data_IF_872409297378
#
_entry.id   IF_872409297378
#
_cell.length_a   1.000
_cell.length_b   1.000
_cell.length_c   1.000
_cell.angle_alpha   90.00
_cell.angle_beta   90.00
_cell.angle_gamma   90.00
#
_symmetry.space_group_name_H-M   'P 1'
#
loop_
_entity.id
_entity.type
_entity.pdbx_description
1 polymer ?
#
# COMPACT_ATOMS: atom_id res chain seq x y z
N UNK A 1 -24.20 5.14 20.86
CA UNK A 1 -23.28 4.78 19.38
C UNK A 1 -22.30 4.81 19.79
N UNK A 2 -21.58 3.33 19.75
CA UNK A 2 -20.25 3.58 19.08
C UNK A 2 -19.50 4.17 18.76
N UNK A 3 -19.48 5.02 17.85
CA UNK A 3 -19.21 6.04 17.09
C UNK A 3 -18.95 7.36 17.98
N UNK A 4 -20.04 7.72 18.42
CA UNK A 4 -20.85 9.04 19.03
C UNK A 4 -19.61 8.75 20.48
N UNK A 5 -19.72 7.71 20.98
CA UNK A 5 -18.61 7.01 22.16
C UNK A 5 -17.28 7.61 21.55
N UNK A 6 -16.61 6.98 21.07
CA UNK A 6 -15.51 7.25 19.70
C UNK A 6 -15.12 8.67 20.17
N UNK A 7 -16.07 9.67 19.48
CA UNK A 7 -16.26 11.47 19.07
C UNK A 7 -15.97 11.91 20.12
N UNK A 8 -16.71 11.59 21.55
CA UNK A 8 -16.96 11.68 22.74
C UNK A 8 -15.85 12.08 23.50
N UNK A 9 -15.28 10.78 23.72
CA UNK A 9 -14.16 10.21 24.43
C UNK A 9 -12.42 11.27 23.87
N UNK A 10 -12.79 11.47 22.32
CA UNK A 10 -11.69 12.09 21.55
C UNK A 10 -12.03 13.76 22.24
N UNK A 11 -12.66 14.12 22.13
CA UNK A 11 -13.37 15.19 22.70
C UNK A 11 -13.07 15.56 24.02
N UNK A 12 -12.79 14.55 25.15
CA UNK A 12 -12.70 15.17 26.33
C UNK A 12 -11.22 14.92 26.10
N UNK A 13 -10.48 13.98 25.78
CA UNK A 13 -9.46 13.37 26.11
C UNK A 13 -8.37 14.57 25.46
N UNK A 14 -8.69 14.92 24.06
CA UNK A 14 -7.80 16.09 23.73
C UNK A 14 -7.60 17.46 24.81
N UNK A 15 -9.21 17.60 25.39
CA UNK A 15 -9.05 18.98 26.08
C UNK A 15 -8.17 18.30 27.41
N UNK A 16 -8.51 17.26 27.91
CA UNK A 16 -7.70 17.30 28.87
C UNK A 16 -5.89 17.26 28.92
N UNK A 17 -5.82 16.84 27.50
CA UNK A 17 -4.43 16.66 27.09
C UNK A 17 -3.77 18.04 27.04
N UNK A 18 -4.49 19.01 26.45
CA UNK A 18 -4.47 20.07 25.83
C UNK A 18 -2.92 20.21 24.96
N UNK A 19 -2.71 19.41 24.46
CA UNK A 19 -1.25 19.26 23.45
C UNK A 19 -1.62 19.00 21.77
N UNK A 20 -0.40 19.68 21.10
CA UNK A 20 -0.82 19.73 20.00
C UNK A 20 -0.42 18.15 19.37
N UNK A 21 -1.10 17.31 18.40
CA UNK A 21 -1.66 16.32 18.12
C UNK A 21 -1.79 15.89 16.76
N UNK A 22 -0.95 14.33 16.66
CA UNK A 22 -1.17 13.53 15.24
C UNK A 22 -1.94 12.43 15.47
N UNK A 23 -3.07 12.23 14.71
CA UNK A 23 -3.70 11.15 14.90
C UNK A 23 -3.60 10.19 13.96
N UNK A 24 -2.79 8.61 14.80
CA UNK A 24 -2.84 7.52 13.87
C UNK A 24 -4.26 6.85 13.79
N UNK A 25 -4.40 6.66 12.43
CA UNK A 25 -5.57 5.47 12.08
C UNK A 25 -5.53 4.50 11.33
N UNK A 26 -5.91 3.55 11.02
CA UNK A 26 -5.43 2.28 10.04
C UNK A 26 -6.57 3.02 8.90
N UNK A 27 -7.77 3.32 8.87
CA UNK A 27 -8.52 3.48 7.13
C UNK A 27 -8.79 5.13 7.37
N UNK A 28 -8.28 5.99 5.97
CA UNK A 28 -8.50 7.27 6.08
C UNK A 28 -9.63 7.59 6.31
N UNK A 29 -9.41 9.38 6.59
CA UNK A 29 -11.01 10.12 6.38
C UNK A 29 -11.46 10.59 5.20
N UNK A 30 -12.61 10.61 4.94
CA UNK A 30 -12.96 11.03 3.48
C UNK A 30 -12.37 12.20 3.03
N UNK A 31 -12.26 12.76 3.41
CA UNK A 31 -11.45 14.40 3.32
C UNK A 31 -10.61 14.17 2.50
N UNK A 32 -9.88 13.08 2.47
CA UNK A 32 -8.90 12.72 1.45
C UNK A 32 -8.75 13.14 0.22
N UNK A 33 -10.04 12.68 -0.21
CA UNK A 33 -10.44 12.94 -1.55
C UNK A 33 -10.71 14.07 -1.87
N UNK A 34 -10.49 15.20 -1.25
CA UNK A 34 -9.86 16.78 -1.72
C UNK A 34 -8.93 16.81 -1.81
N UNK A 35 -7.84 16.06 -1.80
CA UNK A 35 -6.61 16.02 -2.55
C UNK A 35 -6.52 15.00 -4.20
N UNK A 36 -7.60 14.93 -4.23
CA UNK A 36 -8.09 14.45 -5.61
C UNK A 36 -9.35 15.05 -6.57
N UNK A 37 -8.88 14.69 -7.61
CA UNK A 37 -9.90 14.99 -8.59
C UNK A 37 -10.47 14.07 -9.08
N UNK A 38 -12.16 13.92 -9.25
CA UNK A 38 -12.33 13.21 -10.21
C UNK A 38 -12.64 13.44 -11.62
N UNK A 39 -12.17 12.64 -12.41
CA UNK A 39 -11.35 12.25 -13.59
C UNK A 39 -12.68 11.46 -14.76
N UNK A 40 -12.26 11.49 -15.80
CA UNK A 40 -12.86 10.83 -16.98
C UNK A 40 -11.83 9.48 -17.13
N UNK A 41 -12.58 7.89 -16.84
CA UNK A 41 -11.76 6.43 -17.30
C UNK A 41 -10.55 6.93 -18.31
N UNK A 42 -9.65 6.41 -17.91
CA UNK A 42 -7.96 6.28 -18.69
C UNK A 42 -7.44 7.73 -18.83
N UNK A 43 -7.70 8.69 -18.60
CA UNK A 43 -6.98 10.04 -18.14
C UNK A 43 -5.56 9.58 -17.04
N UNK A 44 -4.82 9.94 -17.80
CA UNK A 44 -3.27 9.51 -17.42
C UNK A 44 -3.36 10.05 -15.66
N UNK A 45 -2.99 9.11 -14.97
CA UNK A 45 -2.43 8.83 -13.32
C UNK A 45 -3.66 8.64 -13.07
N UNK A 46 -4.72 8.53 -13.23
CA UNK A 46 -6.44 8.29 -12.86
C UNK A 46 -6.03 6.90 -12.23
N UNK A 47 -6.59 6.25 -10.81
CA UNK A 47 -7.10 5.25 -10.34
C UNK A 47 -8.38 4.78 -9.73
N UNK A 48 -8.59 3.51 -10.45
CA UNK A 48 -10.47 3.26 -9.96
C UNK A 48 -10.39 3.12 -8.75
N UNK A 49 -11.96 3.98 -8.59
CA UNK A 49 -12.17 3.70 -7.20
C UNK A 49 -13.52 2.70 -7.05
N UNK A 50 -13.47 1.68 -5.58
CA UNK A 50 -14.47 0.97 -5.00
C UNK A 50 -15.10 1.36 -4.04
N UNK A 51 -16.08 0.58 -3.51
CA UNK A 51 -17.13 0.63 -2.36
C UNK A 51 -18.00 2.04 -2.88
N UNK A 52 -18.17 2.54 -2.09
CA UNK A 52 -19.54 3.56 -2.76
C UNK A 52 -19.33 4.25 -3.88
N UNK A 53 -17.71 4.33 -4.34
CA UNK A 53 -17.43 5.12 -5.80
C UNK A 53 -17.00 4.79 -6.70
N UNK A 54 -17.92 3.64 -6.60
CA UNK A 54 -17.60 2.08 -7.85
C UNK A 54 -18.20 2.93 -8.90
N UNK A 55 -17.03 2.93 -9.74
CA UNK A 55 -17.10 3.63 -11.24
C UNK A 55 -16.21 4.64 -11.25
N UNK A 56 -16.28 5.61 -10.74
CA UNK A 56 -15.28 6.75 -10.55
C UNK A 56 -14.24 6.79 -10.80
N UNK A 57 -12.81 7.40 -11.34
CA UNK A 57 -11.43 7.59 -11.33
C UNK A 57 -11.50 8.82 -10.88
N UNK A 58 -10.27 8.64 -10.01
CA UNK A 58 -9.44 9.94 -9.64
C UNK A 58 -8.00 9.84 -9.39
N UNK A 59 -7.40 11.01 -9.84
CA UNK A 59 -6.05 11.24 -9.80
C UNK A 59 -5.66 12.39 -8.55
N UNK A 60 -4.46 12.58 -8.73
CA UNK A 60 -4.15 13.37 -7.64
C UNK A 60 -4.42 15.34 -8.40
N UNK A 61 -4.82 16.25 -7.13
CA UNK A 61 -5.31 17.52 -7.81
C UNK A 61 -4.15 17.82 -8.36
N UNK A 62 -4.20 19.14 -9.02
CA UNK A 62 -2.84 19.93 -9.40
C UNK A 62 -3.22 20.89 -8.48
N UNK A 63 -2.58 21.94 -8.11
CA UNK A 63 -1.98 23.20 -7.20
C UNK A 63 -2.08 23.17 -5.84
N UNK A 64 -2.05 22.00 -5.04
CA UNK A 64 -2.02 21.48 -3.97
C UNK A 64 -0.67 21.38 -3.43
N UNK A 65 -0.39 21.08 -2.56
CA UNK A 65 0.67 20.31 -1.56
C UNK A 65 0.61 19.30 -1.71
N UNK A 66 1.57 18.36 -2.33
CA UNK A 66 1.03 17.06 -2.34
C UNK A 66 2.53 16.67 -2.70
N UNK A 67 3.05 15.43 -1.53
CA UNK A 67 3.73 14.89 -1.73
C UNK A 67 4.40 13.54 -1.26
N UNK A 68 5.11 12.81 -1.94
CA UNK A 68 4.83 11.13 -2.52
C UNK A 68 4.13 10.74 -3.26
N UNK A 69 3.86 9.55 -3.20
CA UNK A 69 3.06 8.53 -4.63
C UNK A 69 1.43 7.69 -4.02
N UNK A 70 1.23 8.55 -4.96
CA UNK A 70 -0.39 8.13 -5.19
C UNK A 70 -0.29 7.01 -5.68
N UNK A 71 -0.77 6.00 -5.57
CA UNK A 71 -1.07 4.65 -6.33
C UNK A 71 -1.86 3.83 -6.57
N UNK A 72 -3.35 4.28 -5.59
CA UNK A 72 -4.88 3.31 -5.44
C UNK A 72 -5.03 4.30 -5.08
N UNK A 73 -6.95 4.34 -4.92
CA UNK A 73 -7.75 5.46 -4.52
C UNK A 73 -7.76 5.04 -2.92
N UNK A 74 -7.95 6.47 -2.11
CA UNK A 74 -8.41 5.92 -0.55
C UNK A 74 -9.26 5.18 -0.10
N UNK A 75 -9.28 4.12 0.75
CA UNK A 75 -10.66 3.07 1.24
C UNK A 75 -11.42 3.64 2.31
N UNK A 76 -11.63 5.59 1.86
CA UNK A 76 -12.51 5.90 3.30
C UNK A 76 -13.81 5.74 3.18
N UNK A 77 -14.22 5.53 4.21
CA UNK A 77 -15.33 5.56 4.67
C UNK A 77 -16.58 6.68 4.27
N UNK A 78 -17.56 7.13 3.96
CA UNK A 78 -18.55 8.04 3.88
C UNK A 78 -18.39 9.28 5.51
N UNK A 79 -18.31 10.72 5.03
CA UNK A 79 -18.14 11.77 5.47
C UNK A 79 -19.09 11.80 6.76
N UNK A 80 -20.35 11.10 6.74
CA UNK A 80 -21.45 10.86 7.49
C UNK A 80 -20.85 10.56 9.60
N UNK A 81 -20.43 10.03 9.43
CA UNK A 81 -19.30 9.90 10.99
C UNK A 81 -18.66 11.17 11.42
N UNK A 82 -18.89 12.45 10.96
CA UNK A 82 -18.25 13.55 11.12
C UNK A 82 -16.98 13.74 12.05
N UNK A 83 -16.09 12.56 12.19
CA UNK A 83 -14.56 12.41 12.33
C UNK A 83 -13.64 13.64 12.29
N UNK A 84 -13.65 13.73 11.11
CA UNK A 84 -12.83 14.87 10.65
C UNK A 84 -13.29 16.16 10.83
N UNK A 85 -14.68 16.75 10.61
CA UNK A 85 -15.25 17.86 11.51
C UNK A 85 -14.75 17.75 13.37
N UNK A 86 -15.00 16.81 13.70
CA UNK A 86 -14.46 17.42 15.51
C UNK A 86 -13.03 17.25 15.15
N UNK A 87 -11.92 16.90 14.75
CA UNK A 87 -10.59 17.26 14.52
C UNK A 87 -10.14 18.49 14.42
N UNK A 88 -10.69 18.82 13.23
CA UNK A 88 -10.87 20.52 12.90
C UNK A 88 -11.64 21.09 14.32
N UNK A 89 -12.48 20.99 14.95
CA UNK A 89 -13.09 21.42 16.23
C UNK A 89 -11.96 21.64 17.22
N UNK A 90 -11.45 20.42 17.30
CA UNK A 90 -10.31 20.39 18.71
C UNK A 90 -9.65 21.44 18.54
N UNK A 91 -8.90 21.90 17.35
CA UNK A 91 -7.93 22.48 16.10
C UNK A 91 -6.28 22.34 17.58
N UNK A 92 -6.34 21.17 17.87
CA UNK A 92 -5.19 20.96 18.21
C UNK A 92 -4.56 19.73 17.87
N UNK A 93 -5.40 18.70 16.92
CA UNK A 93 -4.97 18.44 16.29
C UNK A 93 -4.45 18.68 14.30
N UNK A 94 -2.78 18.47 14.07
CA UNK A 94 -2.29 19.37 12.96
C UNK A 94 -2.24 18.27 11.69
N UNK A 95 -2.14 16.95 12.22
CA UNK A 95 -2.29 15.85 11.42
C UNK A 95 -2.79 14.80 11.28
N UNK A 96 -3.17 13.80 10.44
CA UNK A 96 -3.94 12.46 10.69
C UNK A 96 -2.98 11.88 9.84
N UNK A 97 -2.66 10.76 10.07
CA UNK A 97 -1.92 9.63 8.88
C UNK A 97 -2.33 8.42 9.18
N UNK A 98 -2.77 7.61 8.22
CA UNK A 98 -3.50 6.45 7.93
C UNK A 98 -2.03 5.56 6.77
N UNK A 99 -2.75 4.04 7.05
CA UNK A 99 -2.45 2.73 6.22
C UNK A 99 -3.34 2.57 5.67
N UNK A 100 -3.46 1.47 5.35
CA UNK A 100 -4.73 0.63 4.98
C UNK A 100 -4.22 0.35 3.28
N UNK A 101 -4.37 1.32 2.65
CA UNK A 101 -4.04 1.63 1.54
C UNK A 101 -2.60 1.58 0.96
N UNK A 102 -1.80 0.21 0.45
CA UNK A 102 -0.31 0.22 0.47
C UNK A 102 0.55 0.16 -0.51
N UNK A 103 -0.40 0.94 -1.06
CA UNK A 103 0.90 2.05 -2.53
C UNK A 103 0.94 3.38 -2.05
N UNK A 104 -0.19 3.83 -1.69
CA UNK A 104 -0.41 5.46 -0.65
C UNK A 104 0.79 5.82 -0.28
N UNK A 105 1.85 6.73 -0.24
CA UNK A 105 2.73 7.60 0.53
C UNK A 105 2.56 9.29 0.44
N UNK A 106 1.72 9.30 0.27
CA UNK A 106 1.20 10.78 -0.53
C UNK A 106 0.92 11.68 1.23
N UNK A 107 0.81 12.65 1.23
CA UNK A 107 0.57 13.98 2.55
C UNK A 107 0.32 15.20 1.35
N UNK A 108 -0.95 15.75 1.88
CA UNK A 108 -1.59 16.92 1.54
C UNK A 108 -2.10 17.71 2.14
N UNK A 109 -2.72 18.44 2.71
CA UNK A 109 -3.48 19.42 3.38
C UNK A 109 -4.90 19.89 3.00
N UNK A 110 -5.84 19.68 4.07
CA UNK A 110 -6.95 19.84 4.28
C UNK A 110 -7.45 20.51 5.05
N UNK A 111 -8.22 21.89 4.99
CA UNK A 111 -8.59 22.71 6.19
C UNK A 111 -7.26 22.44 7.68
N UNK A 112 -6.02 22.91 7.02
CA UNK A 112 -5.21 23.26 8.08
C UNK A 112 -4.84 21.76 8.68
N UNK A 113 -5.15 20.78 8.30
CA UNK A 113 -5.10 19.52 8.87
C UNK A 113 -3.99 18.87 7.75
N UNK A 114 -2.75 18.39 7.62
CA UNK A 114 -2.00 17.73 6.95
C UNK A 114 -2.60 15.74 7.08
N UNK A 115 -3.50 15.21 5.99
CA UNK A 115 -3.86 14.26 5.31
C UNK A 115 -2.66 13.17 4.76
N UNK A 116 -2.19 12.13 5.69
CA UNK A 116 -1.18 11.55 4.87
C UNK A 116 -1.24 10.07 5.05
N UNK A 117 -0.62 9.34 4.32
CA UNK A 117 -0.21 7.64 3.99
C UNK A 117 1.03 7.37 4.33
N UNK A 118 1.16 6.08 5.13
CA UNK A 118 1.90 5.58 5.21
C UNK A 118 2.10 4.45 4.61
N UNK A 119 3.25 4.08 3.22
CA UNK A 119 3.08 2.66 2.65
C UNK A 119 3.12 1.17 3.26
N UNK A 120 2.72 0.06 2.20
CA UNK A 120 2.67 -0.92 3.27
C UNK A 120 4.22 -1.69 3.47
N UNK A 121 4.27 -1.87 4.69
CA UNK A 121 5.81 -2.38 5.41
C UNK A 121 5.84 -3.90 5.49
N UNK A 122 4.86 -4.51 5.09
CA UNK A 122 4.40 -5.66 5.23
C UNK A 122 4.66 -6.67 4.00
N UNK A 123 4.97 -8.31 4.32
CA UNK A 123 5.70 -8.77 2.95
C UNK A 123 4.95 -9.59 2.47
N UNK A 124 3.60 -10.26 3.13
CA UNK A 124 2.74 -10.53 3.11
C UNK A 124 1.44 -10.31 2.20
N UNK A 125 1.40 -9.22 1.65
CA UNK A 125 0.29 -8.75 0.94
C UNK A 125 1.14 -7.57 -0.42
N UNK A 126 -0.48 -6.86 -0.98
CA UNK A 126 0.06 -6.10 -2.03
C UNK A 126 0.43 -4.54 -1.42
N UNK A 127 1.38 -3.93 -1.97
CA UNK A 127 1.74 -2.81 -1.97
C UNK A 127 3.23 -2.66 -2.79
N UNK A 128 4.08 -1.41 -2.65
CA UNK A 128 5.50 -0.63 -3.07
C UNK A 128 6.30 -2.33 -2.74
N UNK A 129 7.33 -2.45 -3.91
CA UNK A 129 8.46 -3.27 -3.79
C UNK A 129 8.94 -3.17 -2.90
N UNK A 130 9.53 -2.11 -2.40
CA UNK A 130 10.28 -1.86 -1.43
C UNK A 130 9.75 -1.28 -0.40
N UNK A 131 9.58 -1.92 0.64
CA UNK A 131 8.85 -1.98 1.94
C UNK A 131 9.30 -1.13 2.72
N UNK A 132 8.17 0.30 2.86
CA UNK A 132 8.62 1.34 3.42
C UNK A 132 8.28 1.81 5.08
N UNK A 133 8.79 2.34 5.95
CA UNK A 133 8.32 3.30 7.17
C UNK A 133 8.21 4.49 6.86
N UNK A 134 7.33 5.32 7.69
CA UNK A 134 7.00 6.86 7.53
C UNK A 134 8.40 7.05 9.00
N UNK A 135 8.88 8.29 8.33
CA UNK A 135 9.80 8.77 9.71
C UNK A 135 9.03 10.17 10.05
N UNK A 136 9.06 10.57 11.25
CA UNK A 136 8.11 11.70 11.83
C UNK A 136 10.00 12.59 12.53
N UNK A 137 10.17 14.04 11.87
CA UNK A 137 11.24 14.17 12.81
C UNK A 137 10.76 15.68 13.28
N UNK A 138 10.19 15.91 14.51
CA UNK A 138 9.92 17.11 15.27
C UNK A 138 10.96 18.10 15.63
N UNK A 139 10.74 19.35 16.02
CA UNK A 139 11.25 19.89 16.67
C UNK A 139 10.62 20.55 18.05
N UNK A 140 11.07 20.48 19.26
CA UNK A 140 10.63 20.47 20.07
C UNK A 140 10.10 21.86 20.59
N UNK A 141 10.25 23.10 19.91
CA UNK A 141 9.87 24.32 20.06
C UNK A 141 8.73 24.61 18.97
N UNK A 142 8.72 24.01 17.90
CA UNK A 142 7.67 23.82 16.69
C UNK A 142 7.42 22.76 16.71
N UNK A 143 6.65 21.72 17.27
CA UNK A 143 6.40 20.58 16.78
C UNK A 143 5.11 20.29 15.28
N UNK A 144 4.46 21.68 14.92
CA UNK A 144 3.67 21.69 13.91
C UNK A 144 4.31 22.24 12.79
N UNK A 145 5.94 22.48 12.81
CA UNK A 145 6.44 22.25 11.27
C UNK A 145 7.48 21.18 11.45
N UNK A 146 6.83 20.14 11.77
CA UNK A 146 7.64 18.82 11.48
C UNK A 146 7.65 18.45 9.89
N UNK A 147 8.89 17.73 10.13
CA UNK A 147 9.30 16.80 8.33
C UNK A 147 9.38 15.71 8.65
N UNK A 148 8.81 14.93 7.60
CA UNK A 148 8.43 13.66 7.16
C UNK A 148 9.03 13.02 5.99
N UNK A 149 9.35 12.00 6.09
CA UNK A 149 9.86 11.23 4.73
C UNK A 149 9.43 9.73 4.95
N UNK A 150 9.87 8.71 4.41
CA UNK A 150 10.00 7.40 3.44
C UNK A 150 11.53 6.92 3.64
N UNK A 151 11.81 5.79 4.33
CA UNK A 151 12.48 4.94 4.25
C UNK A 151 11.89 3.43 3.73
N UNK A 152 13.11 2.95 2.81
CA UNK A 152 12.62 1.79 2.50
C UNK A 152 13.82 0.59 3.59
N UNK A 153 13.27 -0.26 3.72
CA UNK A 153 13.88 -1.05 3.90
C UNK A 153 15.76 -1.17 3.38
N UNK A 154 15.66 -1.18 1.49
CA UNK A 154 16.79 -1.23 0.94
C UNK A 154 17.89 0.11 1.50
N UNK A 155 17.17 1.29 1.74
CA UNK A 155 18.16 2.33 2.64
C UNK A 155 18.32 2.38 3.90
N UNK A 156 17.68 1.38 4.50
CA UNK A 156 18.28 1.00 5.83
C UNK A 156 18.97 -0.64 6.06
N UNK A 157 19.00 -1.34 5.22
CA UNK A 157 19.43 -2.53 5.45
C UNK A 157 20.57 -3.09 4.24
N UNK A 158 20.76 -1.91 3.35
CA UNK A 158 21.30 -2.28 2.35
C UNK A 158 21.78 -3.50 1.91
N UNK A 159 20.67 -4.21 1.97
CA UNK A 159 20.21 -5.62 1.27
C UNK A 159 19.22 -5.89 0.45
N UNK A 160 19.29 -7.02 -0.46
CA UNK A 160 18.27 -7.32 -1.03
C UNK A 160 17.08 -7.68 -0.57
N UNK A 161 15.77 -7.61 -0.85
CA UNK A 161 14.91 -8.28 -0.58
C UNK A 161 14.90 -10.02 -0.11
N UNK A 162 14.56 -10.80 0.98
CA UNK A 162 14.72 -12.10 1.28
C UNK A 162 13.64 -12.49 0.64
N UNK A 163 12.60 -12.80 -0.27
CA UNK A 163 12.14 -13.27 -1.53
C UNK A 163 11.38 -12.06 -2.45
N UNK A 164 12.49 -11.44 -3.17
CA UNK A 164 12.49 -10.68 -4.49
C UNK A 164 11.38 -10.85 -5.15
N UNK A 165 11.37 -11.92 -5.94
CA UNK A 165 10.22 -12.38 -7.31
C UNK A 165 9.25 -12.20 -6.57
N UNK A 166 8.38 -12.72 -5.32
CA UNK A 166 7.41 -12.69 -4.31
C UNK A 166 6.50 -11.53 -4.06
N UNK A 167 7.92 -10.16 -3.71
CA UNK A 167 7.13 -9.03 -3.37
C UNK A 167 7.25 -8.57 -4.67
N UNK A 168 8.05 -8.83 -6.03
CA UNK A 168 7.59 -7.58 -7.66
C UNK A 168 6.08 -8.65 -7.63
N UNK A 169 6.02 -9.31 -7.68
CA UNK A 169 4.87 -10.12 -7.79
C UNK A 169 3.35 -9.24 -7.19
N UNK A 170 3.63 -8.76 -5.59
CA UNK A 170 2.76 -8.30 -4.53
C UNK A 170 2.86 -6.73 -5.17
N UNK A 171 3.66 -6.49 -5.64
CA UNK A 171 3.66 -5.11 -6.21
C UNK A 171 2.86 -4.38 -7.20
N UNK A 172 2.73 -5.51 -8.29
CA UNK A 172 1.47 -5.96 -9.42
C UNK A 172 0.42 -6.03 -9.29
N UNK A 173 0.39 -6.63 -7.96
CA UNK A 173 -1.20 -7.12 -7.75
C UNK A 173 -1.76 -6.30 -7.49
N UNK A 174 -3.33 -6.36 -8.18
CA UNK A 174 -4.67 -5.14 -8.31
C UNK A 174 -4.87 -5.29 -6.58
N UNK A 175 -5.02 -3.88 -6.23
CA UNK A 175 -5.59 -3.50 -4.72
C UNK A 175 -7.17 -4.00 -4.55
N UNK A 176 -7.80 -3.85 -6.05
CA UNK A 176 -9.36 -3.56 -5.94
C UNK A 176 -9.99 -4.28 -7.08
N UNK A 177 -10.73 -4.87 -6.88
CA UNK A 177 -11.95 -5.43 -7.90
C UNK A 177 -11.45 -4.61 -9.26
N UNK A 178 -11.80 -3.32 -9.65
CA UNK A 178 -12.00 -3.02 -10.73
C UNK A 178 -10.73 -3.09 -11.18
N UNK A 179 -9.51 -3.31 -10.87
CA UNK A 179 -8.35 -3.38 -10.95
C UNK A 179 -7.93 -4.77 -11.66
N UNK A 180 -8.44 -5.65 -11.68
CA UNK A 180 -8.64 -7.21 -11.88
C UNK A 180 -8.70 -7.18 -13.38
N UNK A 181 -9.66 -6.57 -14.18
CA UNK A 181 -9.39 -7.28 -15.43
C UNK A 181 -7.97 -6.35 -16.20
N UNK A 182 -7.73 -5.39 -15.59
CA UNK A 182 -6.53 -4.75 -16.67
C UNK A 182 -5.11 -5.64 -16.11
N UNK A 183 -5.06 -6.01 -14.80
CA UNK A 183 -4.23 -7.22 -14.39
C UNK A 183 -4.18 -8.21 -15.47
N UNK A 184 -5.42 -9.10 -15.58
CA UNK A 184 -5.55 -9.85 -16.34
C UNK A 184 -5.15 -9.99 -17.82
N UNK A 185 -5.36 -8.77 -18.58
CA UNK A 185 -4.85 -8.63 -19.76
C UNK A 185 -3.25 -8.31 -19.55
N UNK A 186 -2.75 -7.65 -18.48
CA UNK A 186 -0.92 -7.71 -18.62
C UNK A 186 -0.70 -9.37 -18.26
N UNK A 187 -1.23 -10.25 -17.67
CA UNK A 187 -1.07 -11.29 -17.51
C UNK A 187 -0.72 -12.09 -18.66
N UNK A 188 -2.01 -11.82 -19.75
CA UNK A 188 -2.19 -12.97 -20.76
C UNK A 188 -1.41 -12.27 -22.24
N UNK A 189 -0.72 -10.99 -22.14
CA UNK A 189 -0.15 -10.61 -22.83
C UNK A 189 1.42 -11.07 -23.11
N UNK A 190 1.81 -11.64 -21.27
CA UNK A 190 2.93 -11.90 -21.37
C UNK A 190 3.26 -13.18 -21.63
N UNK A 191 2.05 -14.06 -21.61
CA UNK A 191 1.56 -15.42 -21.86
C UNK A 191 2.08 -15.79 -23.40
N UNK A 192 0.86 -14.61 -23.60
CA UNK A 192 1.05 -14.54 -25.39
C UNK A 192 2.59 -14.44 -25.95
N UNK A 193 3.59 -13.72 -25.76
CA UNK A 193 5.09 -13.21 -25.93
C UNK A 193 5.61 -14.87 -25.47
N UNK A 194 5.61 -15.27 -24.26
CA UNK A 194 6.44 -16.38 -23.87
C UNK A 194 6.05 -17.60 -25.20
N UNK A 195 4.17 -17.75 -25.62
CA UNK A 195 4.45 -18.37 -26.45
C UNK A 195 4.91 -18.57 -27.89
N UNK A 196 4.68 -16.77 -28.10
CA UNK A 196 5.64 -16.22 -29.39
C UNK A 196 7.28 -16.91 -29.57
N UNK A 197 7.78 -16.66 -27.97
CA UNK A 197 9.46 -16.68 -27.88
C UNK A 197 9.64 -18.13 -28.22
N UNK A 198 8.82 -19.40 -27.72
CA UNK A 198 8.74 -20.63 -27.93
C UNK A 198 8.79 -20.88 -28.83
N UNK A 199 7.52 -20.59 -30.03
CA UNK A 199 7.63 -20.72 -31.13
C UNK A 199 8.66 -20.44 -32.61
N UNK A 200 8.95 -19.09 -31.80
CA UNK A 200 10.65 -18.84 -32.81
C UNK A 200 11.40 -19.77 -32.37
N UNK A 201 11.95 -19.89 -31.10
CA UNK A 201 12.71 -20.72 -30.85
C UNK A 201 12.66 -22.37 -31.32
N UNK A 202 11.40 -22.69 -31.65
CA UNK A 202 11.01 -23.65 -32.44
C UNK A 202 11.64 -23.80 -34.17
N UNK A 203 11.47 -22.51 -34.21
CA UNK A 203 12.08 -22.46 -35.81
C UNK A 203 13.79 -22.26 -36.10
N UNK A 204 14.53 -22.34 -34.97
CA UNK A 204 15.58 -21.64 -35.17
C UNK A 204 16.50 -23.02 -34.47
N UNK A 205 16.08 -23.52 -33.01
CA UNK A 205 16.14 -24.85 -32.72
C UNK A 205 15.67 -26.33 -33.02
N UNK A 206 14.62 -26.43 -33.65
CA UNK A 206 13.85 -27.27 -33.74
C UNK A 206 12.46 -27.59 -32.90
N UNK A 207 11.64 -28.49 -32.93
CA UNK A 207 10.26 -28.34 -32.59
C UNK A 207 10.55 -29.23 -31.20
N UNK A 208 11.49 -30.45 -30.76
CA UNK A 208 11.76 -31.44 -30.32
C UNK A 208 12.48 -30.36 -28.95
N UNK A 209 13.66 -29.96 -29.50
CA UNK A 209 14.73 -29.17 -28.40
C UNK A 209 13.91 -27.81 -27.34
N UNK A 210 12.74 -27.35 -28.40
CA UNK A 210 12.08 -26.08 -27.73
C UNK A 210 10.77 -26.66 -27.42
N UNK A 211 10.56 -27.77 -26.88
CA UNK A 211 9.52 -28.34 -26.33
C UNK A 211 10.33 -28.71 -25.04
N UNK A 212 11.46 -29.46 -24.93
CA UNK A 212 12.00 -29.95 -24.09
C UNK A 212 12.58 -28.65 -23.29
N UNK A 213 13.01 -27.48 -23.74
CA UNK A 213 13.29 -26.51 -22.98
C UNK A 213 12.46 -25.69 -22.23
N UNK A 214 11.04 -25.81 -23.03
CA UNK A 214 9.90 -25.29 -21.95
C UNK A 214 9.43 -26.73 -20.83
N UNK A 215 9.38 -27.60 -21.22
CA UNK A 215 9.39 -28.45 -19.74
C UNK A 215 10.30 -28.53 -18.56
N UNK A 216 11.51 -28.51 -19.18
CA UNK A 216 12.60 -27.80 -18.39
C UNK A 216 12.15 -26.75 -17.59
N UNK A 217 11.97 -25.34 -18.39
CA UNK A 217 11.22 -24.23 -17.35
C UNK A 217 10.42 -24.71 -16.29
N UNK A 218 9.39 -25.32 -16.90
CA UNK A 218 7.86 -25.65 -15.99
C UNK A 218 8.21 -26.75 -14.78
N UNK A 219 9.02 -27.72 -14.78
CA UNK A 219 9.84 -28.63 -14.09
C UNK A 219 10.25 -27.76 -12.77
N UNK A 220 11.35 -27.19 -13.91
CA UNK A 220 11.78 -25.95 -12.43
C UNK A 220 11.30 -25.34 -11.62
N UNK A 221 10.27 -24.55 -12.45
CA UNK A 221 9.78 -23.42 -11.50
C UNK A 221 8.58 -24.42 -10.71
N UNK A 222 8.15 -25.64 -10.96
CA UNK A 222 7.00 -26.24 -9.99
C UNK A 222 7.89 -26.80 -8.98
N UNK A 223 9.23 -27.19 -9.23
CA UNK A 223 10.11 -27.38 -7.74
C UNK A 223 10.16 -26.20 -7.23
N UNK A 224 10.97 -25.48 -7.84
CA UNK A 224 11.42 -24.13 -7.17
C UNK A 224 9.85 -23.58 -6.42
N UNK A 225 9.11 -23.43 -6.82
CA UNK A 225 7.75 -22.76 -5.75
C UNK A 225 7.18 -24.02 -4.49
N UNK A 226 6.86 -25.00 -5.42
CA UNK A 226 7.12 -26.51 -4.01
C UNK A 226 8.26 -26.16 -3.08
N UNK A 227 9.52 -26.05 -3.17
CA UNK A 227 10.36 -26.11 -2.10
C UNK A 227 10.24 -24.43 -1.70
N UNK A 228 9.56 -23.32 -2.44
CA UNK A 228 9.69 -22.39 -1.17
C UNK A 228 8.44 -22.36 -0.46
N UNK A 229 7.37 -23.22 -0.82
CA UNK A 229 6.48 -23.44 0.12
C UNK A 229 6.78 -24.16 1.51
N UNK A 230 7.29 -25.19 1.10
CA UNK A 230 7.88 -25.79 2.21
C UNK A 230 9.02 -24.93 3.03
N UNK A 231 9.68 -24.50 2.50
CA UNK A 231 10.70 -23.73 3.44
C UNK A 231 9.71 -22.41 4.28
N UNK A 232 9.09 -22.02 3.29
CA UNK A 232 8.02 -21.24 4.36
C UNK A 232 7.46 -21.67 4.65
N UNK A 233 6.47 -23.03 5.72
CA UNK A 233 5.72 -23.82 6.04
C UNK A 233 7.39 -24.16 7.39
N UNK A 234 8.19 -24.34 7.06
CA UNK A 234 9.56 -24.62 7.80
C UNK A 234 10.03 -23.68 8.59
N UNK A 235 9.78 -22.29 8.18
CA UNK A 235 11.23 -20.93 8.60
C UNK A 235 9.95 -20.56 9.52
N UNK A 236 8.63 -20.71 9.09
CA UNK A 236 7.56 -20.25 9.69
C UNK A 236 7.28 -20.51 10.99
N UNK A 237 7.30 -22.41 10.98
CA UNK A 237 7.20 -22.79 12.26
C UNK A 237 8.28 -22.78 13.70
N UNK A 238 9.32 -22.93 12.76
CA UNK A 238 10.65 -22.34 13.65
C UNK A 238 10.86 -20.79 14.47
N UNK A 239 10.11 -19.71 13.27
CA UNK A 239 10.50 -18.72 14.57
C UNK A 239 8.98 -18.43 15.29
N UNK A 240 7.78 -19.75 15.15
CA UNK A 240 6.71 -19.19 15.62
C UNK A 240 7.08 -19.71 17.10
N UNK A 241 7.82 -21.29 16.74
CA UNK A 241 8.47 -21.65 18.16
C UNK A 241 9.79 -20.65 18.92
N UNK A 242 10.55 -20.21 18.11
CA UNK A 242 10.87 -19.45 19.00
C UNK A 242 10.67 -17.87 19.67
N UNK A 243 9.81 -17.24 19.14
CA UNK A 243 8.70 -16.72 19.35
C UNK A 243 7.80 -16.62 20.93
N UNK A 244 7.60 -17.98 20.80
CA UNK A 244 6.88 -18.70 22.15
C UNK A 244 7.86 -18.76 22.90
N UNK A 245 9.26 -19.53 22.77
CA UNK A 245 10.02 -19.51 24.36
C UNK A 245 10.83 -18.13 24.26
N UNK A 246 10.93 -17.42 23.59
CA UNK A 246 11.63 -15.88 24.12
C UNK A 246 10.69 -14.99 24.74
N UNK A 247 9.01 -14.85 24.85
CA UNK A 247 7.92 -14.93 25.85
C UNK A 247 7.99 -16.13 27.20
N UNK A 248 8.58 -16.77 27.20
CA UNK A 248 8.58 -17.55 28.49
C UNK A 248 7.00 -18.16 28.62
N UNK A 249 5.93 -18.45 27.95
CA UNK A 249 4.73 -19.25 27.96
C UNK A 249 5.30 -21.13 27.53
#
# INVERSE_FOLDING_TARGET
DFRNEQIEWLDKTSREVNADSIVFQHIPVDEIYELLEKVPKGTKGAEPAYGTRKGEYYRRKDGIKFMGKYGETPAAMPRECGEFEQLKKQGDVFAVYCGHDHYDSFIGTVDGIDLGYCPGAGYNTYGIEQREVRVFEFDENDVRNYKTYTVSYGDVCKKPLAEPFKTYIFSIAPCCTPQLPMFGVKVLALLAAIAVFFVLLAKVLGKWTSIGALLGVLTGTVIYFGGAIIYNIVTRKRLIERYRNERGN
#
